data_IF_275534997970
#
_entry.id   IF_275534997970
#
_cell.length_a   1.000
_cell.length_b   1.000
_cell.length_c   1.000
_cell.angle_alpha   90.00
_cell.angle_beta   90.00
_cell.angle_gamma   90.00
#
_symmetry.space_group_name_H-M   'P 1'
#
loop_
_entity.id
_entity.type
_entity.pdbx_description
1 polymer ?
#
# COMPACT_ATOMS: atom_id res chain seq x y z
N UNK A 1 -13.14 -8.18 17.78
CA UNK A 1 -11.91 -7.67 19.02
C UNK A 1 -10.82 -7.24 17.71
N UNK A 2 -9.75 -6.55 18.46
CA UNK A 2 -8.43 -6.82 17.61
C UNK A 2 -7.43 -7.42 17.68
N UNK A 3 -7.09 -8.10 17.29
CA UNK A 3 -5.80 -9.09 17.26
C UNK A 3 -4.88 -8.32 16.59
N UNK A 4 -3.86 -8.33 17.58
CA UNK A 4 -2.49 -7.82 17.27
C UNK A 4 -1.33 -8.54 16.65
N UNK A 5 -1.78 -10.00 16.99
CA UNK A 5 -0.93 -11.01 16.27
C UNK A 5 -1.53 -11.94 15.54
N UNK A 6 -1.22 -12.57 14.38
CA UNK A 6 -1.69 -14.04 14.15
C UNK A 6 -0.91 -14.22 13.00
N UNK A 7 -0.08 -15.74 13.57
CA UNK A 7 1.00 -15.68 12.48
C UNK A 7 0.73 -16.69 11.25
N UNK A 8 -0.44 -17.16 11.09
CA UNK A 8 -1.20 -17.67 9.86
C UNK A 8 -0.67 -16.85 8.74
N UNK A 9 -1.34 -15.58 8.89
CA UNK A 9 -0.99 -14.17 8.08
C UNK A 9 0.49 -13.76 7.58
N UNK A 10 1.72 -13.98 8.51
CA UNK A 10 2.49 -14.01 7.83
C UNK A 10 3.31 -14.11 6.61
N UNK A 11 2.81 -15.55 6.66
CA UNK A 11 3.70 -16.24 5.05
C UNK A 11 2.90 -15.52 4.18
N UNK A 12 1.04 -15.09 4.18
CA UNK A 12 0.97 -14.85 3.38
C UNK A 12 1.28 -13.28 3.07
N UNK A 13 1.42 -12.76 3.98
CA UNK A 13 2.17 -10.85 4.01
C UNK A 13 3.29 -11.07 3.55
N UNK A 14 4.12 -11.83 3.72
CA UNK A 14 5.86 -11.82 3.25
C UNK A 14 5.58 -11.35 1.97
N UNK A 15 5.55 -12.12 1.30
CA UNK A 15 5.14 -11.85 -0.06
C UNK A 15 4.74 -10.74 -0.81
N UNK A 16 3.48 -10.36 -0.50
CA UNK A 16 3.37 -9.09 -0.71
C UNK A 16 4.13 -7.62 -0.62
N UNK A 17 4.87 -7.75 0.60
CA UNK A 17 5.61 -7.04 1.12
C UNK A 17 7.17 -6.97 0.52
N UNK A 18 7.66 -7.85 0.50
CA UNK A 18 8.41 -8.17 -0.31
C UNK A 18 8.25 -7.20 -1.81
N UNK A 19 7.40 -7.38 -2.41
CA UNK A 19 6.99 -7.51 -3.58
C UNK A 19 6.20 -6.00 -3.68
N UNK A 20 5.72 -5.09 -2.73
CA UNK A 20 5.92 -3.64 -2.56
C UNK A 20 7.16 -2.81 -2.71
N UNK A 21 8.11 -3.63 -1.75
CA UNK A 21 9.31 -3.15 -1.94
C UNK A 21 10.40 -3.67 -2.49
N UNK A 22 9.92 -3.89 -3.92
CA UNK A 22 10.66 -4.08 -5.01
C UNK A 22 11.40 -2.79 -6.23
N UNK A 23 12.24 -1.63 -5.53
CA UNK A 23 12.79 -0.99 -6.53
C UNK A 23 13.55 -0.97 -7.38
N UNK A 24 14.46 -2.49 -6.67
CA UNK A 24 15.46 -3.00 -7.76
C UNK A 24 15.75 -2.73 -9.26
N UNK A 25 14.30 -3.40 -9.46
CA UNK A 25 14.27 -3.13 -11.34
C UNK A 25 13.92 -1.74 -11.62
N UNK A 26 13.52 -0.97 -10.74
CA UNK A 26 13.16 0.58 -11.55
C UNK A 26 14.58 1.30 -11.08
N UNK A 27 15.34 0.93 -10.68
CA UNK A 27 16.86 1.90 -10.17
C UNK A 27 17.57 2.13 -11.23
N UNK A 28 17.90 1.38 -11.95
CA UNK A 28 18.39 1.61 -13.21
C UNK A 28 17.78 2.61 -13.96
N UNK A 29 16.50 2.78 -14.29
CA UNK A 29 16.01 4.02 -15.02
C UNK A 29 16.17 5.31 -13.82
N UNK A 30 16.09 4.75 -12.52
CA UNK A 30 16.37 6.70 -11.61
C UNK A 30 17.76 6.52 -12.10
N UNK A 31 18.99 6.04 -11.94
CA UNK A 31 19.95 6.26 -12.19
C UNK A 31 19.99 7.20 -13.68
N UNK A 32 19.87 6.08 -14.65
CA UNK A 32 19.95 7.40 -15.68
C UNK A 32 19.60 8.63 -16.24
N UNK A 33 18.14 9.09 -15.25
CA UNK A 33 17.64 9.79 -15.31
C UNK A 33 18.20 11.10 -14.56
N UNK A 34 18.85 10.90 -13.62
CA UNK A 34 19.48 11.87 -13.06
C UNK A 34 21.35 12.94 -13.23
N UNK A 35 20.66 14.12 -13.41
CA UNK A 35 21.72 15.27 -13.19
C UNK A 35 22.83 14.66 -12.53
N UNK A 36 24.02 14.04 -13.00
CA UNK A 36 25.25 13.93 -12.49
C UNK A 36 25.14 12.87 -11.50
N UNK A 37 24.79 11.31 -12.36
CA UNK A 37 24.72 10.20 -11.41
C UNK A 37 26.02 9.89 -10.55
N UNK A 38 25.63 9.45 -9.21
CA UNK A 38 26.53 9.11 -8.63
C UNK A 38 26.39 7.83 -7.71
N UNK A 39 26.39 6.65 -7.84
CA UNK A 39 26.12 5.83 -6.69
C UNK A 39 25.88 5.94 -5.18
N UNK A 40 26.67 7.33 -4.68
CA UNK A 40 26.03 7.62 -3.04
C UNK A 40 25.13 8.65 -3.14
N UNK A 41 24.79 9.38 -4.09
CA UNK A 41 23.25 9.70 -4.13
C UNK A 41 21.85 9.32 -4.25
N UNK A 42 22.38 8.10 -5.90
CA UNK A 42 21.30 7.29 -6.00
C UNK A 42 20.87 6.85 -4.98
N UNK A 43 21.64 6.23 -3.56
CA UNK A 43 21.65 5.25 -2.71
C UNK A 43 20.30 6.37 -1.88
N UNK A 44 20.77 7.73 -1.40
CA UNK A 44 20.07 8.64 -0.46
C UNK A 44 18.63 8.59 -1.42
N UNK A 45 18.43 8.79 -2.27
CA UNK A 45 17.42 8.74 -2.94
C UNK A 45 16.68 8.38 -2.55
N UNK A 46 16.82 6.71 -3.28
CA UNK A 46 16.13 5.30 -2.97
C UNK A 46 15.80 5.02 -1.61
N UNK A 47 16.55 5.64 -0.78
CA UNK A 47 16.84 5.24 0.66
C UNK A 47 15.20 6.31 0.95
N UNK A 48 15.26 7.27 0.67
CA UNK A 48 14.47 9.06 1.26
C UNK A 48 13.33 8.29 0.49
N UNK A 49 12.91 7.62 -0.99
CA UNK A 49 11.43 7.35 -1.70
C UNK A 49 11.57 6.07 -0.88
N UNK A 50 11.87 5.38 -0.36
CA UNK A 50 11.50 3.94 -0.31
C UNK A 50 10.89 4.48 1.57
N UNK A 51 11.43 5.02 2.54
CA UNK A 51 10.83 5.39 3.69
C UNK A 51 9.69 6.25 3.34
N UNK A 52 9.63 6.98 2.17
CA UNK A 52 8.01 7.74 1.94
C UNK A 52 7.12 6.67 1.68
N UNK A 53 7.36 5.74 0.74
CA UNK A 53 6.57 4.65 0.22
C UNK A 53 5.90 3.53 1.61
N UNK A 54 6.94 3.36 2.46
CA UNK A 54 6.75 2.67 3.43
C UNK A 54 5.70 3.51 4.06
N UNK A 55 5.96 4.84 5.01
CA UNK A 55 5.45 5.66 5.63
C UNK A 55 3.64 5.03 5.18
N UNK A 56 3.39 5.53 3.43
CA UNK A 56 1.97 5.30 3.38
C UNK A 56 1.65 4.14 3.55
N UNK A 57 2.10 2.97 3.24
CA UNK A 57 1.67 1.99 2.97
C UNK A 57 1.72 1.18 4.80
N UNK A 58 2.02 1.95 5.78
CA UNK A 58 1.75 1.56 7.32
C UNK A 58 0.73 2.37 7.39
N UNK A 59 0.36 3.54 6.87
CA UNK A 59 -0.46 4.47 7.57
C UNK A 59 -2.03 3.85 6.62
N UNK A 60 -1.79 3.19 5.35
CA UNK A 60 -3.30 2.63 4.96
C UNK A 60 -3.07 1.37 5.34
N UNK A 61 -2.27 0.81 6.01
CA UNK A 61 -2.59 -0.83 6.27
C UNK A 61 -3.25 -0.46 7.91
N UNK A 62 -2.85 0.43 8.83
CA UNK A 62 -3.12 1.01 9.88
C UNK A 62 -4.62 1.33 10.16
N UNK A 63 -4.94 2.11 9.62
CA UNK A 63 -6.21 2.79 9.27
C UNK A 63 -7.29 1.81 8.72
N UNK A 64 -7.05 0.93 7.35
CA UNK A 64 -7.48 -0.26 6.76
C UNK A 64 -7.96 -1.21 7.69
N UNK A 65 -6.88 -1.39 8.57
CA UNK A 65 -7.42 -2.41 9.76
C UNK A 65 -8.35 -1.83 10.83
N UNK A 66 -7.89 -1.02 11.58
CA UNK A 66 -8.66 -0.32 12.34
C UNK A 66 -10.20 0.48 11.75
N UNK A 67 -10.36 -0.07 10.71
CA UNK A 67 -11.89 0.76 10.32
C UNK A 67 -12.70 -0.73 9.66
N UNK A 68 -12.22 -1.83 9.66
CA UNK A 68 -12.44 -3.24 9.44
C UNK A 68 -12.29 -4.22 9.92
N UNK A 69 -11.35 -4.11 11.07
CA UNK A 69 -10.96 -4.94 12.08
C UNK A 69 -10.60 -6.63 11.43
N UNK A 70 -11.20 -7.41 12.00
CA UNK A 70 -11.27 -8.74 11.74
C UNK A 70 -12.07 -9.24 10.30
N UNK A 71 -12.87 -8.15 9.15
CA UNK A 71 -13.59 -8.45 8.36
C UNK A 71 -12.24 -7.38 7.17
N UNK A 72 -11.23 -7.50 7.33
CA UNK A 72 -10.07 -6.49 6.78
C UNK A 72 -9.83 -7.80 5.26
N UNK A 73 -10.76 -7.38 4.21
CA UNK A 73 -9.98 -8.37 2.37
C UNK A 73 -8.80 -8.16 2.51
N UNK A 74 -8.03 -9.15 1.42
CA UNK A 74 -6.88 -9.11 1.22
C UNK A 74 -6.71 -7.45 0.63
N UNK A 75 -7.49 -7.63 -0.32
CA UNK A 75 -7.60 -5.99 -0.87
C UNK A 75 -8.45 -5.19 0.11
N UNK A 76 -8.02 -3.96 0.18
CA UNK A 76 -8.65 -3.39 1.49
C UNK A 76 -9.77 -2.41 0.91
N UNK A 77 -10.00 -2.36 -0.44
CA UNK A 77 -11.00 -1.94 -1.30
C UNK A 77 -12.13 -2.23 -1.49
N UNK A 78 -12.10 -3.26 -1.46
CA UNK A 78 -13.58 -4.64 -1.59
C UNK A 78 -14.61 -4.33 -0.24
N UNK A 79 -13.46 -4.08 0.84
CA UNK A 79 -14.85 -3.69 1.46
C UNK A 79 -15.49 -2.63 2.01
N UNK A 80 -14.88 -1.04 1.05
CA UNK A 80 -15.45 0.03 0.55
C UNK A 80 -16.62 -0.24 -0.01
N UNK A 81 -18.04 -0.15 0.00
CA UNK A 81 -19.07 0.26 -1.06
C UNK A 81 -20.47 -0.54 -0.14
N UNK A 82 -20.26 -0.68 0.65
CA UNK A 82 -21.16 -1.78 1.66
C UNK A 82 -22.79 -0.84 1.09
N UNK A 83 -23.87 -1.69 1.46
CA UNK A 83 -25.21 -0.79 0.90
C UNK A 83 -25.46 0.18 2.12
N UNK A 84 -24.87 -0.18 2.88
CA UNK A 84 -25.20 0.51 4.18
C UNK A 84 -24.25 1.94 4.43
N UNK A 85 -23.93 2.31 3.67
CA UNK A 85 -23.29 3.66 3.21
C UNK A 85 -24.30 4.72 2.89
N UNK A 86 -24.61 5.63 2.81
CA UNK A 86 -25.91 6.67 1.94
C UNK A 86 -25.22 8.08 1.86
N UNK A 87 -24.88 8.65 0.70
CA UNK A 87 -24.22 10.17 0.51
C UNK A 87 -23.43 9.99 -0.36
N UNK A 88 -22.48 11.85 -0.17
CA UNK A 88 -21.46 11.60 -1.09
C UNK A 88 -20.54 10.51 -0.86
N UNK A 89 -20.40 10.33 0.37
CA UNK A 89 -19.48 8.60 0.78
C UNK A 89 -19.40 7.92 -0.33
N UNK A 90 -21.06 7.14 -0.28
CA UNK A 90 -21.36 6.01 -1.04
C UNK A 90 -20.84 6.45 -2.39
N UNK A 91 -21.31 7.91 -2.59
CA UNK A 91 -20.91 7.69 -4.69
C UNK A 91 -19.48 7.73 -4.74
N UNK A 92 -18.71 7.95 -3.66
CA UNK A 92 -17.24 8.35 -3.99
C UNK A 92 -16.44 6.66 -3.37
N UNK A 93 -17.28 5.88 -2.63
CA UNK A 93 -16.62 4.45 -2.40
C UNK A 93 -16.78 3.92 -3.96
N UNK A 94 -18.62 4.28 -4.75
CA UNK A 94 -18.97 3.17 -5.46
C UNK A 94 -18.00 3.73 -7.03
N UNK A 95 -17.41 5.45 -7.11
CA UNK A 95 -16.52 5.00 -8.47
C UNK A 95 -15.28 4.90 -8.01
N UNK A 96 -14.57 4.66 -6.66
CA UNK A 96 -13.67 3.62 -6.81
C UNK A 96 -13.74 2.65 -6.96
N UNK A 97 -14.71 1.82 -7.38
CA UNK A 97 -14.84 0.71 -7.18
C UNK A 97 -15.18 0.21 -8.57
N UNK A 98 -15.81 1.32 -9.47
CA UNK A 98 -15.87 1.54 -10.93
C UNK A 98 -14.27 1.72 -11.44
N UNK A 99 -13.67 2.47 -10.95
CA UNK A 99 -11.95 3.11 -11.43
C UNK A 99 -10.98 1.49 -11.18
N UNK A 100 -11.45 1.11 -10.09
CA UNK A 100 -10.40 -0.04 -10.02
C UNK A 100 -10.97 -1.76 -10.44
N UNK A 101 -12.26 -1.89 -11.38
CA UNK A 101 -12.80 -2.93 -11.68
C UNK A 101 -13.43 -3.85 -10.77
N UNK A 102 -13.92 -3.33 -9.82
CA UNK A 102 -14.06 -3.86 -8.17
C UNK A 102 -15.38 -4.25 -7.89
#
# INVERSE_FOLDING_TARGET
>A
PVALWDPDGLLIAAPVILCAFTPHTVLFAVYSTMKMPSVPRMRVVSEKSLIGCGTVYFIVGLCGYLAFRQRTAGDVLRNLGGSAVTGLRALYERALRLGYGL
#
